data_IF_303948515992
#
_entry.id   IF_303948515992
#
_cell.length_a   1.000
_cell.length_b   1.000
_cell.length_c   1.000
_cell.angle_alpha   90.00
_cell.angle_beta   90.00
_cell.angle_gamma   90.00
#
_symmetry.space_group_name_H-M   'P 1'
#
loop_
_entity.id
_entity.type
_entity.pdbx_description
1 polymer ?
#
# COMPACT_ATOMS: atom_id res chain seq x y z
N UNK A 1 -8.49 -5.03 6.13
CA UNK A 1 -6.90 -4.83 6.38
C UNK A 1 -7.01 -4.84 7.55
N UNK A 2 -6.28 -4.88 8.83
CA UNK A 2 -5.95 -3.88 9.55
C UNK A 2 -4.06 -3.66 9.12
N UNK A 3 -3.52 -2.22 9.72
CA UNK A 3 -2.68 -1.73 9.34
C UNK A 3 -1.02 -2.20 9.29
N UNK A 4 -0.82 -3.44 10.32
CA UNK A 4 0.00 -4.15 10.44
C UNK A 4 -0.17 -4.78 8.84
N UNK A 5 -0.99 -5.80 8.90
CA UNK A 5 -1.45 -6.86 7.49
C UNK A 5 -0.80 -5.77 6.24
N UNK A 6 -1.32 -4.74 6.39
CA UNK A 6 -1.17 -3.79 5.03
C UNK A 6 0.40 -3.62 5.00
N UNK A 7 0.92 -3.07 5.30
CA UNK A 7 2.54 -2.45 6.12
C UNK A 7 3.21 -4.06 5.61
N UNK A 8 3.21 -4.89 6.35
CA UNK A 8 3.44 -6.41 5.75
C UNK A 8 3.90 -6.87 4.32
N UNK A 9 1.83 -6.27 3.83
CA UNK A 9 2.04 -6.98 2.12
C UNK A 9 2.78 -6.08 1.37
N UNK A 10 3.07 -4.71 1.95
CA UNK A 10 3.87 -3.49 1.15
C UNK A 10 5.93 -4.05 1.45
N UNK A 11 5.76 -4.33 2.86
CA UNK A 11 7.55 -5.23 2.49
C UNK A 11 7.85 -6.34 1.77
N UNK A 12 6.69 -7.38 1.87
CA UNK A 12 6.85 -8.29 1.04
C UNK A 12 6.91 -7.96 -0.77
N UNK A 13 6.01 -7.41 -1.01
CA UNK A 13 5.81 -6.48 -2.20
C UNK A 13 7.45 -5.97 -3.00
N UNK A 14 8.03 -5.34 -1.69
CA UNK A 14 9.19 -4.54 -2.13
C UNK A 14 10.49 -5.41 -2.44
N UNK A 15 10.27 -6.50 -1.14
CA UNK A 15 11.09 -7.47 -1.37
C UNK A 15 11.06 -8.64 -2.57
N UNK A 16 9.81 -8.47 -3.35
CA UNK A 16 9.53 -9.41 -5.21
C UNK A 16 10.35 -8.64 -5.77
N UNK A 17 9.87 -7.43 -5.64
CA UNK A 17 10.41 -6.12 -6.66
C UNK A 17 12.00 -6.08 -6.76
N UNK A 18 12.46 -5.89 -5.17
CA UNK A 18 13.84 -5.71 -5.40
C UNK A 18 14.58 -7.40 -6.08
N UNK A 19 14.25 -8.32 -5.95
CA UNK A 19 14.33 -9.62 -7.09
C UNK A 19 14.57 -8.99 -8.34
N UNK A 20 13.38 -8.24 -9.22
CA UNK A 20 13.38 -7.93 -10.06
C UNK A 20 13.78 -6.85 -10.55
N UNK A 21 14.87 -6.44 -9.44
CA UNK A 21 15.96 -4.77 -10.04
C UNK A 21 15.85 -3.99 -9.59
N UNK A 22 14.54 -3.81 -8.59
CA UNK A 22 14.56 -2.68 -7.94
C UNK A 22 15.07 -1.93 -7.12
N UNK A 23 15.23 -0.86 -6.46
CA UNK A 23 15.60 -0.64 -5.18
C UNK A 23 14.78 0.29 -3.91
N UNK A 24 14.82 -0.29 -3.00
CA UNK A 24 13.37 0.46 -2.25
C UNK A 24 14.85 0.65 -0.84
N UNK A 25 14.08 1.84 -0.41
CA UNK A 25 14.66 2.39 0.86
C UNK A 25 13.49 2.88 1.59
N UNK A 26 13.63 2.63 3.01
CA UNK A 26 12.87 3.12 3.65
C UNK A 26 12.95 4.19 4.29
N UNK A 27 11.93 5.07 4.40
CA UNK A 27 12.72 6.71 4.52
C UNK A 27 11.82 6.95 5.99
N UNK A 28 10.33 6.46 6.01
CA UNK A 28 9.37 6.56 7.38
C UNK A 28 8.49 5.47 7.79
N UNK A 29 8.87 4.90 8.99
CA UNK A 29 7.69 4.33 9.79
C UNK A 29 7.47 4.47 10.75
N UNK A 30 6.14 5.16 11.15
CA UNK A 30 5.95 5.66 12.40
C UNK A 30 4.76 6.17 12.61
N UNK A 31 3.90 5.89 13.64
CA UNK A 31 2.71 6.18 13.99
C UNK A 31 1.90 5.50 12.49
N UNK A 32 2.20 4.64 12.19
CA UNK A 32 0.94 3.92 11.25
C UNK A 32 1.15 4.44 9.36
N UNK A 33 2.34 5.52 9.20
CA UNK A 33 2.57 6.35 8.43
C UNK A 33 3.96 5.37 7.83
N UNK A 34 4.04 5.20 6.50
CA UNK A 34 5.17 4.28 6.08
C UNK A 34 5.57 4.72 4.51
N UNK A 35 6.87 5.69 4.57
CA UNK A 35 7.52 5.82 3.05
C UNK A 35 8.60 5.41 2.99
N UNK A 36 8.37 4.91 1.59
CA UNK A 36 9.41 4.38 0.93
C UNK A 36 10.26 4.58 -0.66
N UNK A 37 11.25 5.29 -0.40
CA UNK A 37 11.98 5.41 -1.84
C UNK A 37 12.38 4.54 -2.51
N UNK A 38 11.47 4.05 -4.18
CA UNK A 38 11.33 2.86 -4.80
C UNK A 38 12.44 3.60 -6.42
N UNK A 39 13.38 2.97 -6.40
CA UNK A 39 14.54 3.33 -7.43
C UNK A 39 14.19 1.95 -8.61
N UNK A 40 13.97 2.20 -10.27
CA UNK A 40 14.54 1.60 -11.34
C UNK A 40 15.79 1.22 -11.69
N UNK A 41 16.20 0.25 -12.37
CA UNK A 41 17.34 0.29 -12.72
C UNK A 41 17.86 1.16 -13.94
N UNK A 42 17.14 1.98 -14.34
CA UNK A 42 17.35 3.16 -15.22
C UNK A 42 17.33 4.56 -14.06
N UNK A 43 17.30 4.09 -13.17
CA UNK A 43 17.32 5.33 -12.22
C UNK A 43 16.19 6.38 -11.65
N UNK A 44 15.36 5.76 -12.23
CA UNK A 44 14.20 6.54 -12.16
C UNK A 44 13.39 6.48 -10.70
N UNK A 45 13.22 7.25 -9.95
CA UNK A 45 13.00 7.29 -8.60
C UNK A 45 11.42 7.88 -8.19
N UNK A 46 11.04 6.83 -7.52
CA UNK A 46 9.24 7.40 -6.91
C UNK A 46 9.30 6.89 -5.38
N UNK A 47 8.19 8.28 -4.65
CA UNK A 47 7.94 7.64 -3.37
C UNK A 47 6.97 6.75 -2.45
N UNK A 48 6.79 5.77 -2.69
CA UNK A 48 5.68 5.04 -1.88
C UNK A 48 4.98 5.24 -0.74
N UNK A 49 4.16 5.41 -0.68
CA UNK A 49 3.25 5.96 0.67
C UNK A 49 2.25 5.04 1.49
N UNK A 50 2.10 4.80 2.59
CA UNK A 50 0.68 4.68 3.27
C UNK A 50 0.40 5.35 4.24
N UNK A 51 -0.88 6.33 4.52
CA UNK A 51 -0.69 6.91 5.48
C UNK A 51 -2.16 6.22 6.49
N UNK A 52 -2.04 6.37 7.79
CA UNK A 52 -3.14 6.02 8.85
C UNK A 52 -3.88 7.47 8.97
N UNK A 53 -5.17 7.82 7.85
CA UNK A 53 -5.82 8.88 8.16
C UNK A 53 -6.85 8.54 9.99
N UNK A 54 -6.52 9.15 10.73
CA UNK A 54 -7.26 9.06 12.35
C UNK A 54 -7.65 10.52 12.43
N UNK A 55 -7.65 11.35 11.33
CA UNK A 55 -7.83 12.65 11.76
C UNK A 55 -9.27 13.58 11.32
N UNK A 56 -10.17 12.49 10.96
CA UNK A 56 -11.17 12.91 10.93
C UNK A 56 -12.21 11.72 11.66
N UNK A 57 -11.93 10.91 12.52
CA UNK A 57 -13.21 9.94 13.42
C UNK A 57 -13.21 10.26 14.70
N UNK A 58 -15.03 10.07 14.93
CA UNK A 58 -15.12 10.27 16.42
C UNK A 58 -15.39 8.94 17.27
N UNK A 59 -14.63 8.83 17.95
CA UNK A 59 -14.54 7.39 19.05
C UNK A 59 -16.08 7.11 19.19
N UNK A 60 -16.83 6.49 18.64
CA UNK A 60 -18.41 6.05 18.49
C UNK A 60 -18.47 5.37 19.58
N UNK A 61 -18.02 4.06 19.70
CA UNK A 61 -17.70 2.65 20.89
C UNK A 61 -16.53 2.06 20.49
N UNK A 62 -16.36 1.10 21.37
CA UNK A 62 -15.12 0.38 21.23
C UNK A 62 -15.03 -0.72 20.13
N UNK A 63 -15.76 -0.64 19.53
CA UNK A 63 -16.42 -1.84 18.79
C UNK A 63 -15.86 -1.52 17.39
N UNK A 64 -15.45 -0.06 16.79
CA UNK A 64 -14.91 -0.26 16.11
C UNK A 64 -14.07 -0.05 15.33
N UNK A 65 -12.85 -0.28 14.30
CA UNK A 65 -11.87 -0.11 14.00
C UNK A 65 -12.18 1.26 13.24
N UNK A 66 -12.15 2.73 13.19
CA UNK A 66 -12.90 3.93 12.93
C UNK A 66 -11.09 4.39 12.29
N UNK A 67 -10.16 3.73 11.46
CA UNK A 67 -9.20 4.45 10.70
C UNK A 67 -9.41 4.26 9.50
N UNK A 68 -8.76 5.37 8.34
CA UNK A 68 -8.83 4.77 7.15
C UNK A 68 -7.70 4.75 6.63
N UNK A 69 -7.03 3.86 6.27
CA UNK A 69 -6.03 3.29 5.68
C UNK A 69 -6.05 3.71 3.89
N UNK A 70 -5.26 4.68 3.81
CA UNK A 70 -4.57 5.47 2.42
C UNK A 70 -3.14 4.72 1.63
N UNK A 71 -3.07 4.60 0.47
CA UNK A 71 -1.27 4.74 0.11
C UNK A 71 -1.77 5.40 -1.43
N UNK A 72 -0.80 5.09 -1.64
CA UNK A 72 -0.12 6.05 -3.15
C UNK A 72 0.99 6.00 -3.30
N UNK A 73 1.65 6.63 -4.60
CA UNK A 73 2.96 6.71 -5.16
C UNK A 73 3.37 8.12 -5.73
N UNK A 74 3.89 8.95 -5.44
CA UNK A 74 4.69 10.45 -5.45
C UNK A 74 5.70 10.27 -6.18
N UNK A 75 6.05 11.11 -7.58
CA UNK A 75 7.14 11.70 -8.16
C UNK A 75 7.59 13.15 -8.27
N UNK A 76 9.20 13.03 -8.22
CA UNK A 76 9.31 14.60 -8.34
C UNK A 76 8.30 15.13 -9.88
N UNK A 77 8.43 16.28 -9.46
CA UNK A 77 7.64 16.82 -10.57
C UNK A 77 9.06 17.40 -11.80
N UNK A 78 8.04 16.97 -13.12
CA UNK A 78 9.03 16.77 -14.28
C UNK A 78 9.32 15.38 -14.93
N UNK A 79 9.63 14.55 -13.70
CA UNK A 79 9.96 13.19 -14.20
C UNK A 79 8.75 12.14 -14.89
N UNK A 80 9.13 11.57 -15.49
CA UNK A 80 8.27 10.58 -16.31
C UNK A 80 6.95 9.67 -15.12
N UNK A 81 5.84 9.91 -15.52
CA UNK A 81 4.65 9.03 -14.84
C UNK A 81 4.39 7.52 -14.83
N UNK A 82 5.99 6.84 -15.82
CA UNK A 82 5.88 5.49 -16.40
C UNK A 82 5.65 4.93 -15.21
N UNK A 83 6.83 5.10 -14.38
CA UNK A 83 7.53 4.03 -13.36
C UNK A 83 6.50 4.32 -12.36
N UNK A 84 6.08 5.71 -11.76
CA UNK A 84 5.12 6.06 -10.74
C UNK A 84 3.50 4.86 -11.18
N UNK A 85 2.85 5.03 -12.18
CA UNK A 85 2.22 4.06 -12.51
C UNK A 85 2.21 2.31 -12.27
N UNK A 86 3.67 2.35 -13.12
CA UNK A 86 4.04 1.08 -12.59
C UNK A 86 3.94 0.34 -11.76
N UNK A 87 4.59 1.14 -10.64
CA UNK A 87 4.63 0.58 -9.37
C UNK A 87 3.06 0.52 -8.45
N UNK A 88 2.53 1.80 -8.79
CA UNK A 88 0.89 1.96 -8.62
C UNK A 88 0.12 0.48 -8.68
N UNK A 89 0.35 0.13 -10.12
CA UNK A 89 -0.83 -1.14 -10.68
C UNK A 89 0.05 -2.37 -10.37
N UNK A 90 1.55 -2.37 -10.07
CA UNK A 90 2.29 -3.57 -9.26
C UNK A 90 1.61 -3.99 -8.25
N UNK A 91 1.68 -2.80 -7.25
CA UNK A 91 1.00 -2.89 -5.94
C UNK A 91 -0.49 -3.58 -5.93
N UNK A 92 -0.92 -2.94 -7.00
CA UNK A 92 -2.38 -3.11 -6.75
C UNK A 92 -2.83 -4.32 -7.10
N UNK A 93 -2.12 -5.12 -8.30
CA UNK A 93 -1.99 -6.21 -8.85
C UNK A 93 -1.70 -7.32 -7.43
N UNK A 94 -0.44 -6.86 -6.42
CA UNK A 94 0.16 -8.14 -5.71
C UNK A 94 -1.01 -7.89 -4.34
N UNK A 95 -1.38 -6.90 -4.24
CA UNK A 95 -3.00 -6.96 -2.81
C UNK A 95 -4.02 -7.45 -3.28
N UNK A 96 -4.52 -7.40 -4.68
CA UNK A 96 -5.63 -8.37 -5.18
C UNK A 96 -5.42 -9.63 -5.08
N UNK A 97 -4.38 -10.04 -5.57
CA UNK A 97 -3.80 -11.89 -5.10
C UNK A 97 -3.72 -12.25 -4.12
N UNK A 98 -3.48 -11.62 -3.06
CA UNK A 98 -2.94 -11.94 -1.53
C UNK A 98 -4.28 -11.69 -0.75
N UNK A 99 -5.10 -10.75 -1.30
CA UNK A 99 -6.12 -10.23 -0.39
C UNK A 99 -7.55 -11.69 -0.88
N UNK A 100 -7.19 -11.96 -2.12
CA UNK A 100 -8.50 -13.17 -2.59
C UNK A 100 -8.41 -14.61 -2.05
N UNK A 101 -7.84 -14.45 -0.29
CA UNK A 101 -8.12 -15.82 0.05
C UNK A 101 -9.22 -15.66 1.30
N UNK A 102 -10.56 -14.80 0.84
CA UNK A 102 -11.40 -14.65 1.82
C UNK A 102 -12.64 -14.34 0.72
N UNK A 103 -12.87 -16.04 0.49
CA UNK A 103 -14.26 -16.27 -0.08
C UNK A 103 -15.34 -16.16 0.93
N UNK A 104 -15.41 -14.79 1.11
CA UNK A 104 -16.98 -15.02 1.53
C UNK A 104 -17.93 -15.51 0.54
N UNK A 105 -18.62 -16.40 1.39
CA UNK A 105 -19.88 -17.02 0.62
C UNK A 105 -20.93 -16.08 1.23
N UNK A 106 -21.45 -15.48 0.28
CA UNK A 106 -22.68 -14.43 0.57
C UNK A 106 -23.67 -15.35 0.36
N UNK A 107 -24.21 -16.02 1.73
CA UNK A 107 -25.74 -16.76 1.41
C UNK A 107 -26.70 -15.53 0.89
N UNK A 108 -26.87 -15.39 -0.40
CA UNK A 108 -27.88 -14.60 -0.43
C UNK A 108 -28.99 -15.43 -0.48
N UNK A 109 -30.20 -15.30 1.05
CA UNK A 109 -31.29 -15.07 0.90
C UNK A 109 -32.29 -14.71 0.01
N UNK A 110 -32.59 -15.60 -0.72
CA UNK A 110 -34.23 -15.11 -1.97
C UNK A 110 -35.45 -15.36 -0.89
N UNK A 111 -35.96 -13.87 -1.42
CA UNK A 111 -37.42 -14.04 -0.83
C UNK A 111 -38.06 -14.66 0.89
#
# INVERSE_FOLDING_TARGET
MDLTTFIRLAQEFLAEREQQGWFSEVLIEEFGNYLVSIKNREGTEVQFFIELDLENYVHLSDATCQSKLSYGVIRKKGESALFAKEVLQAFQQFITKHSTKKKSFFIVYKK
#
